data_IF_365283086264
#
_entry.id   IF_365283086264
#
_cell.length_a   1.000
_cell.length_b   1.000
_cell.length_c   1.000
_cell.angle_alpha   90.00
_cell.angle_beta   90.00
_cell.angle_gamma   90.00
#
_symmetry.space_group_name_H-M   'P 1'
#
loop_
_entity.id
_entity.type
_entity.pdbx_description
1 polymer ?
#
# COMPACT_ATOMS: atom_id res chain seq x y z
N UNK A 1 11.08 -31.75 -12.77
CA UNK A 1 10.29 -30.50 -11.55
C UNK A 1 9.54 -29.67 -12.38
N UNK A 2 8.02 -29.53 -11.10
CA UNK A 2 7.36 -29.23 -11.53
C UNK A 2 7.74 -27.20 -10.80
N UNK A 3 7.75 -26.64 -11.37
CA UNK A 3 7.91 -24.77 -10.85
C UNK A 3 6.88 -23.85 -11.24
N UNK A 4 6.41 -23.60 -9.85
CA UNK A 4 5.62 -22.38 -10.07
C UNK A 4 6.79 -21.32 -9.42
N UNK A 5 6.40 -20.26 -10.14
CA UNK A 5 6.64 -18.97 -9.81
C UNK A 5 6.19 -17.84 -9.40
N UNK A 6 6.18 -17.05 -8.43
CA UNK A 6 5.23 -16.07 -7.96
C UNK A 6 6.39 -14.96 -8.03
N UNK A 7 5.82 -13.78 -9.08
CA UNK A 7 6.53 -12.81 -9.55
C UNK A 7 6.10 -11.66 -8.64
N UNK A 8 6.46 -11.48 -7.09
CA UNK A 8 5.79 -10.45 -6.71
C UNK A 8 6.26 -8.51 -6.87
N UNK A 9 7.43 -8.52 -7.37
CA UNK A 9 8.26 -7.08 -7.76
C UNK A 9 8.73 -7.45 -9.63
N UNK A 10 8.94 -6.34 -10.31
CA UNK A 10 9.75 -6.30 -11.34
C UNK A 10 10.65 -6.25 -10.95
N UNK A 11 11.70 -6.98 -11.79
CA UNK A 11 13.16 -6.83 -12.01
C UNK A 11 13.60 -4.92 -12.48
N UNK A 12 14.74 -4.89 -12.03
CA UNK A 12 15.10 -3.73 -11.90
C UNK A 12 15.45 -3.24 -13.58
N UNK A 13 14.79 -2.45 -14.19
CA UNK A 13 15.47 -1.99 -15.53
C UNK A 13 17.10 -2.31 -16.15
N UNK A 14 17.79 -1.66 -15.02
CA UNK A 14 19.51 -1.69 -15.03
C UNK A 14 20.06 -3.02 -14.44
N UNK A 15 19.02 -4.16 -14.35
CA UNK A 15 19.80 -5.25 -13.26
C UNK A 15 20.13 -6.20 -14.97
N UNK A 16 20.51 -6.23 -15.64
CA UNK A 16 20.64 -7.13 -16.53
C UNK A 16 21.02 -8.67 -16.51
N UNK A 17 21.75 -9.22 -15.82
CA UNK A 17 22.29 -10.23 -15.46
C UNK A 17 20.30 -11.31 -14.59
N UNK A 18 20.37 -9.67 -13.32
CA UNK A 18 19.11 -10.35 -12.88
C UNK A 18 17.48 -11.01 -13.70
N UNK A 19 17.58 -9.83 -14.56
CA UNK A 19 16.51 -10.16 -15.56
C UNK A 19 16.66 -11.53 -16.82
N UNK A 20 17.90 -11.30 -17.39
CA UNK A 20 18.13 -13.11 -18.01
C UNK A 20 17.89 -14.28 -17.20
N UNK A 21 18.36 -14.02 -16.01
CA UNK A 21 17.58 -15.14 -14.83
C UNK A 21 16.35 -15.23 -14.71
N UNK A 22 15.65 -13.98 -14.43
CA UNK A 22 14.66 -14.14 -14.42
C UNK A 22 13.55 -14.67 -15.42
N UNK A 23 13.91 -14.25 -17.02
CA UNK A 23 13.63 -14.89 -17.92
C UNK A 23 13.60 -16.11 -18.19
N UNK A 24 14.82 -16.67 -17.90
CA UNK A 24 15.13 -17.86 -17.68
C UNK A 24 14.44 -18.73 -17.15
N UNK A 25 13.59 -18.41 -15.91
CA UNK A 25 13.24 -18.76 -15.09
C UNK A 25 11.64 -18.52 -15.54
N UNK A 26 10.59 -17.65 -15.92
CA UNK A 26 9.57 -17.70 -16.10
C UNK A 26 9.49 -18.84 -17.84
N UNK A 27 10.45 -19.11 -18.44
CA UNK A 27 10.31 -19.88 -19.65
C UNK A 27 10.26 -21.55 -19.20
N UNK A 28 10.86 -21.61 -17.80
CA UNK A 28 10.97 -22.98 -17.46
C UNK A 28 9.99 -23.15 -16.20
N UNK A 29 9.16 -22.21 -16.21
CA UNK A 29 8.63 -22.45 -14.82
C UNK A 29 6.65 -23.17 -15.48
N UNK A 30 6.08 -23.82 -15.00
CA UNK A 30 4.82 -24.47 -15.82
C UNK A 30 3.55 -23.29 -15.22
N UNK A 31 3.86 -22.87 -14.49
CA UNK A 31 2.86 -21.37 -14.12
C UNK A 31 3.70 -20.51 -13.18
N UNK A 32 2.92 -19.66 -13.88
CA UNK A 32 3.67 -18.09 -13.32
C UNK A 32 2.55 -17.05 -12.54
N UNK A 33 2.31 -16.95 -11.47
CA UNK A 33 1.45 -15.64 -10.55
C UNK A 33 2.35 -14.47 -10.62
N UNK A 34 1.52 -13.33 -10.57
CA UNK A 34 1.99 -12.42 -10.64
C UNK A 34 1.04 -11.04 -9.81
N UNK A 35 0.93 -10.52 -8.96
CA UNK A 35 0.16 -9.99 -8.08
C UNK A 35 -0.72 -7.98 -9.15
N UNK A 36 0.10 -7.76 -10.29
CA UNK A 36 -0.02 -6.81 -10.64
C UNK A 36 -0.73 -6.89 -12.06
N UNK A 37 -1.72 -5.65 -12.95
CA UNK A 37 -1.60 -6.07 -14.30
C UNK A 37 -0.77 -5.72 -15.21
N UNK A 38 0.46 -4.55 -14.46
CA UNK A 38 1.77 -4.39 -15.32
C UNK A 38 2.50 -5.70 -15.59
N UNK A 39 2.72 -6.51 -14.15
CA UNK A 39 3.28 -7.60 -14.22
C UNK A 39 2.71 -8.97 -14.99
N UNK A 40 1.70 -8.43 -14.94
CA UNK A 40 0.88 -9.96 -15.95
C UNK A 40 0.71 -9.56 -17.36
N UNK A 41 0.90 -8.05 -17.88
CA UNK A 41 1.06 -7.88 -19.17
C UNK A 41 2.47 -8.22 -19.52
N UNK A 42 3.62 -7.89 -18.71
CA UNK A 42 4.88 -8.43 -19.17
C UNK A 42 5.39 -10.04 -18.93
N UNK A 43 4.93 -10.55 -17.99
CA UNK A 43 5.15 -11.72 -17.91
C UNK A 43 4.31 -13.12 -18.95
N UNK A 44 3.56 -12.34 -18.59
CA UNK A 44 2.81 -13.51 -19.72
C UNK A 44 2.93 -13.71 -21.41
N UNK A 45 4.08 -12.67 -21.64
CA UNK A 45 4.67 -12.60 -22.87
C UNK A 45 5.63 -13.76 -23.37
N UNK A 46 6.20 -14.29 -22.02
CA UNK A 46 7.16 -15.50 -21.71
C UNK A 46 6.30 -16.96 -21.38
N UNK A 47 5.56 -16.96 -21.07
CA UNK A 47 4.53 -18.15 -20.21
C UNK A 47 2.86 -17.48 -20.52
N UNK A 48 1.98 -18.52 -21.46
CA UNK A 48 0.84 -18.56 -21.46
C UNK A 48 0.15 -18.71 -19.98
N UNK A 49 1.04 -19.68 -19.29
CA UNK A 49 0.44 -20.50 -18.21
C UNK A 49 0.75 -19.31 -16.95
N UNK A 50 0.26 -17.99 -16.75
CA UNK A 50 0.44 -16.76 -15.90
C UNK A 50 -0.77 -16.01 -15.57
N UNK A 51 -1.30 -16.31 -14.37
CA UNK A 51 -2.21 -16.07 -13.54
C UNK A 51 -2.27 -14.41 -12.79
N UNK A 52 -3.30 -13.43 -12.93
CA UNK A 52 -3.02 -12.38 -12.13
C UNK A 52 -3.17 -12.30 -10.58
N UNK A 53 -2.78 -12.92 -9.75
CA UNK A 53 -3.28 -12.94 -8.25
C UNK A 53 -2.94 -11.79 -7.36
N UNK A 54 -3.54 -10.78 -7.21
CA UNK A 54 -3.95 -9.24 -6.82
C UNK A 54 -3.13 -10.01 -4.99
N UNK A 55 -2.15 -9.05 -4.30
CA UNK A 55 -2.34 -8.62 -2.70
C UNK A 55 -3.41 -9.53 -2.19
N UNK A 56 -3.23 -9.34 -1.12
CA UNK A 56 -4.01 -9.81 0.23
C UNK A 56 -3.78 -9.41 0.92
N UNK A 57 -4.28 -8.94 2.23
CA UNK A 57 -4.08 -8.96 3.97
C UNK A 57 -4.66 -10.24 4.64
N UNK A 58 -4.01 -9.73 6.18
CA UNK A 58 -4.36 -10.51 6.87
C UNK A 58 -5.28 -10.27 7.94
N UNK A 59 -7.05 -10.53 7.09
CA UNK A 59 -7.83 -9.59 7.72
C UNK A 59 -7.97 -9.73 9.50
N UNK A 60 -7.10 -10.99 10.37
CA UNK A 60 -7.11 -11.10 11.43
C UNK A 60 -6.46 -10.19 12.27
N UNK A 61 -5.56 -9.83 11.83
CA UNK A 61 -4.96 -8.59 12.07
C UNK A 61 -5.48 -7.40 11.99
N UNK A 62 -6.50 -6.93 11.15
CA UNK A 62 -7.04 -6.09 11.09
C UNK A 62 -8.27 -5.72 10.81
N UNK A 63 -9.26 -5.66 11.83
CA UNK A 63 -9.97 -5.52 12.23
C UNK A 63 -11.34 -5.08 12.94
N UNK A 64 -11.71 -3.92 11.94
CA UNK A 64 -12.33 -2.96 12.06
C UNK A 64 -13.91 -3.01 13.43
N UNK A 65 -14.02 -4.33 13.65
CA UNK A 65 -15.01 -4.22 14.86
C UNK A 65 -14.15 -4.33 16.32
N UNK A 66 -12.95 -4.09 16.42
CA UNK A 66 -12.68 -4.29 17.32
C UNK A 66 -12.03 -2.50 17.73
N UNK A 67 -12.99 -2.46 18.91
CA UNK A 67 -13.05 -0.76 19.59
C UNK A 67 -11.65 -0.94 20.23
N UNK A 68 -10.79 0.32 19.70
CA UNK A 68 -9.61 1.11 20.37
C UNK A 68 -9.69 1.97 21.39
N UNK A 69 -10.33 2.45 22.39
CA UNK A 69 -10.13 3.75 23.11
C UNK A 69 -9.05 4.22 23.17
N UNK A 70 -8.05 3.75 23.31
CA UNK A 70 -6.71 4.44 24.05
C UNK A 70 -5.50 4.47 22.94
N UNK A 71 -5.17 5.36 22.16
CA UNK A 71 -4.25 5.45 21.22
C UNK A 71 -2.97 4.60 22.12
N UNK A 72 -2.32 3.76 21.18
CA UNK A 72 -0.61 3.32 21.37
C UNK A 72 -0.06 4.57 22.56
N UNK A 73 0.88 4.00 23.52
CA UNK A 73 1.66 4.93 24.26
C UNK A 73 2.66 6.01 23.29
N UNK A 74 3.06 5.70 22.47
CA UNK A 74 3.99 6.08 21.61
C UNK A 74 3.28 7.17 20.49
N UNK A 75 1.94 7.33 20.51
CA UNK A 75 1.02 8.41 19.33
C UNK A 75 1.19 9.73 20.34
N UNK A 76 1.15 10.52 18.44
CA UNK A 76 1.62 11.82 19.07
C UNK A 76 0.38 12.32 19.90
N UNK A 77 0.05 13.02 20.70
CA UNK A 77 -0.87 13.82 21.66
C UNK A 77 -1.47 14.68 20.77
N UNK A 78 -2.47 14.64 19.95
CA UNK A 78 -2.97 15.22 18.80
C UNK A 78 -4.75 15.56 19.51
N UNK A 79 -5.05 16.69 19.82
CA UNK A 79 -6.56 17.01 20.17
C UNK A 79 -7.15 18.18 19.26
N UNK A 80 -8.16 17.43 18.61
CA UNK A 80 -9.24 18.31 17.66
C UNK A 80 -8.62 18.41 16.09
N UNK A 81 -7.68 17.70 15.74
CA UNK A 81 -6.94 17.98 14.12
C UNK A 81 -6.85 16.45 14.18
N UNK A 82 -6.44 16.71 12.25
CA UNK A 82 -6.88 15.28 11.33
C UNK A 82 -5.57 14.75 11.57
N UNK A 83 -5.52 13.31 11.64
CA UNK A 83 -4.45 12.29 11.62
C UNK A 83 -4.16 11.99 10.08
N UNK A 84 -3.22 12.21 9.28
CA UNK A 84 -3.06 11.37 8.25
C UNK A 84 -2.20 10.21 8.30
N UNK A 85 -1.92 9.38 8.27
CA UNK A 85 -1.35 8.07 8.30
C UNK A 85 -0.92 7.48 7.05
N UNK A 86 0.59 7.09 7.49
CA UNK A 86 1.26 6.39 6.14
C UNK A 86 1.82 5.31 6.85
N UNK A 87 1.83 4.37 6.41
CA UNK A 87 2.09 2.78 6.80
C UNK A 87 3.01 2.16 5.86
N UNK A 88 4.54 2.48 5.91
CA UNK A 88 5.41 1.62 4.65
C UNK A 88 6.60 1.85 5.07
N UNK A 89 7.46 0.74 4.64
CA UNK A 89 8.88 1.06 4.35
C UNK A 89 9.03 2.52 3.66
N UNK A 90 9.60 2.95 4.41
CA UNK A 90 10.71 4.50 3.88
C UNK A 90 11.61 4.04 2.86
N UNK A 91 11.33 4.08 1.62
CA UNK A 91 12.71 4.09 0.89
C UNK A 91 12.17 5.01 -0.29
N UNK A 92 13.17 5.15 -1.95
CA UNK A 92 13.05 5.18 -2.94
C UNK A 92 11.39 5.72 -3.53
N UNK A 93 10.70 5.09 -2.79
CA UNK A 93 9.54 4.59 -3.61
C UNK A 93 8.55 5.92 -3.24
N UNK A 94 9.06 6.20 -1.97
CA UNK A 94 8.33 7.48 -1.50
C UNK A 94 8.64 8.58 -1.67
N UNK A 95 7.60 9.62 -1.71
CA UNK A 95 7.60 10.70 -2.03
C UNK A 95 7.94 11.97 -0.79
N UNK A 96 8.89 12.04 -0.46
CA UNK A 96 9.14 12.88 0.82
C UNK A 96 8.75 14.55 0.78
N UNK A 97 8.81 14.96 -0.96
CA UNK A 97 8.27 16.37 -1.15
C UNK A 97 7.21 16.59 -1.01
N UNK A 98 6.34 15.18 -1.47
CA UNK A 98 4.84 15.02 -1.39
C UNK A 98 4.33 15.11 0.42
N UNK A 99 5.35 14.60 0.74
CA UNK A 99 4.85 14.08 2.75
C UNK A 99 4.69 15.68 3.27
N UNK A 100 6.34 16.44 3.00
CA UNK A 100 6.19 18.07 3.05
C UNK A 100 5.27 19.16 3.09
N UNK A 101 5.00 18.68 1.31
CA UNK A 101 4.19 19.80 0.87
C UNK A 101 2.55 19.27 1.84
N UNK A 102 2.04 18.40 2.03
CA UNK A 102 1.19 17.87 2.50
C UNK A 102 1.21 18.62 4.16
N UNK A 103 2.17 18.58 4.52
CA UNK A 103 2.27 19.27 6.00
C UNK A 103 2.11 20.39 6.26
N UNK A 104 2.73 21.30 5.01
CA UNK A 104 3.12 22.82 4.72
C UNK A 104 1.40 22.89 4.60
N UNK A 105 1.03 22.21 3.70
CA UNK A 105 -0.31 22.90 3.03
C UNK A 105 -1.37 23.08 3.99
N UNK A 106 -1.38 22.53 5.83
CA UNK A 106 -2.71 22.74 6.51
C UNK A 106 -1.57 22.12 7.54
N UNK A 107 -1.58 23.16 8.91
CA UNK A 107 -0.77 23.21 9.62
C UNK A 107 -1.68 22.46 10.95
N UNK A 108 -3.27 21.95 10.57
CA UNK A 108 -4.12 21.20 11.43
C UNK A 108 -4.20 19.91 11.27
N UNK A 109 -3.09 19.64 9.50
CA UNK A 109 -2.83 17.85 9.73
C UNK A 109 -1.85 17.43 10.24
N UNK A 110 -1.80 16.23 10.80
CA UNK A 110 -0.64 15.55 11.53
C UNK A 110 -0.11 14.54 10.93
N UNK A 111 0.72 14.00 9.89
CA UNK A 111 1.39 13.06 9.62
C UNK A 111 1.62 12.44 10.67
N UNK A 112 1.04 10.68 10.40
CA UNK A 112 1.67 9.44 11.02
C UNK A 112 2.55 8.75 10.60
N UNK A 113 3.54 8.49 10.39
CA UNK A 113 4.40 7.88 9.53
C UNK A 113 5.37 6.65 10.43
N UNK A 114 4.75 5.19 9.82
CA UNK A 114 4.93 3.97 10.68
C UNK A 114 5.47 3.12 9.48
N UNK A 115 6.98 2.45 9.71
CA UNK A 115 7.69 1.44 8.91
C UNK A 115 9.02 1.72 9.36
N UNK A 116 9.86 1.02 9.02
CA UNK A 116 11.29 0.66 8.65
C UNK A 116 11.59 2.08 7.70
N UNK A 117 12.87 2.62 8.15
CA UNK A 117 13.64 3.60 6.65
C UNK A 117 14.54 2.38 6.19
N UNK A 118 14.95 2.09 4.93
CA UNK A 118 15.52 1.45 4.37
C UNK A 118 16.82 2.46 3.11
N UNK A 119 17.94 2.18 3.72
CA UNK A 119 18.98 3.10 2.54
C UNK A 119 19.57 4.04 3.66
N UNK A 120 20.73 4.79 3.75
CA UNK A 120 21.09 5.97 4.32
C UNK A 120 19.93 7.29 4.24
N UNK A 121 19.22 7.98 5.58
CA UNK A 121 18.18 8.78 5.46
C UNK A 121 19.50 9.97 5.29
N UNK A 122 19.18 10.22 3.57
CA UNK A 122 20.31 11.64 3.73
C UNK A 122 20.07 12.86 4.29
N UNK A 123 20.37 14.10 4.20
CA UNK A 123 19.94 15.53 4.62
C UNK A 123 18.39 15.45 4.70
N UNK A 124 18.07 15.25 3.42
CA UNK A 124 16.25 15.49 3.14
C UNK A 124 15.59 14.66 3.78
N UNK A 125 15.62 13.17 4.31
CA UNK A 125 15.25 12.89 5.28
C UNK A 125 15.04 14.08 6.78
N UNK A 126 16.24 13.57 6.89
CA UNK A 126 16.02 14.56 8.87
C UNK A 126 15.71 15.59 8.81
N UNK A 127 15.14 16.29 7.68
CA UNK A 127 14.95 17.77 7.55
C UNK A 127 12.92 17.56 7.68
N UNK A 128 12.86 16.96 6.74
CA UNK A 128 11.51 16.49 6.63
C UNK A 128 10.59 16.20 8.21
N UNK A 129 11.38 15.23 8.48
CA UNK A 129 11.27 14.86 10.16
C UNK A 129 11.28 15.27 11.10
N UNK A 130 12.04 16.41 10.77
CA UNK A 130 12.05 17.40 11.81
C UNK A 130 10.74 18.45 11.94
N UNK A 131 9.62 18.44 10.89
CA UNK A 131 8.79 19.11 10.71
C UNK A 131 7.85 19.08 11.50
N UNK A 132 7.20 20.02 12.66
CA UNK A 132 6.98 19.85 13.44
C UNK A 132 5.36 18.91 13.64
N UNK A 133 4.69 19.04 12.43
CA UNK A 133 3.01 18.13 12.36
C UNK A 133 3.59 17.01 11.69
N UNK A 134 4.70 16.26 11.61
CA UNK A 134 5.18 15.22 11.00
C UNK A 134 5.40 14.32 12.20
N UNK A 135 5.02 12.91 12.48
CA UNK A 135 5.34 12.23 13.72
C UNK A 135 6.13 10.76 13.24
N UNK A 136 7.40 10.43 13.03
CA UNK A 136 7.67 9.49 12.85
C UNK A 136 7.67 8.50 14.02
N UNK A 137 7.02 7.23 13.73
CA UNK A 137 7.25 6.41 15.03
C UNK A 137 8.34 5.29 14.67
N UNK A 138 8.73 5.10 14.14
CA UNK A 138 9.27 3.93 13.44
C UNK A 138 8.68 2.34 13.07
N UNK A 139 9.65 1.10 13.30
CA UNK A 139 8.84 -0.16 12.88
C UNK A 139 7.97 -0.09 14.29
N UNK A 140 6.78 -0.94 13.81
CA UNK A 140 5.62 -1.82 14.46
C UNK A 140 5.85 -2.99 14.18
N UNK A 141 5.20 -3.74 15.39
CA UNK A 141 4.68 -5.15 14.90
C UNK A 141 3.71 -5.13 14.31
N UNK A 142 3.43 -6.21 13.33
CA UNK A 142 2.25 -6.11 12.28
C UNK A 142 1.26 -6.09 13.13
N UNK A 143 0.72 -6.85 13.90
CA UNK A 143 -0.47 -6.83 15.10
C UNK A 143 -1.21 -5.82 15.65
N UNK A 144 0.15 -4.86 15.69
CA UNK A 144 0.06 -3.91 16.77
C UNK A 144 -0.91 -2.97 15.88
N UNK A 145 -0.63 -2.77 14.08
CA UNK A 145 -1.07 -1.66 13.48
C UNK A 145 -2.17 -1.26 13.73
N UNK A 146 -2.94 -1.98 13.44
CA UNK A 146 -4.70 -1.73 13.34
C UNK A 146 -5.29 -0.82 14.69
N UNK A 147 -4.21 -0.79 15.75
CA UNK A 147 -4.36 -0.34 17.18
C UNK A 147 -4.11 1.77 16.30
N UNK A 148 -2.86 1.71 15.62
CA UNK A 148 -2.67 2.98 15.02
C UNK A 148 -3.74 3.31 14.14
N UNK A 149 -3.88 2.15 13.19
CA UNK A 149 -4.62 2.70 12.06
C UNK A 149 -5.97 3.38 12.21
N UNK A 150 -6.58 2.65 13.68
CA UNK A 150 -7.85 3.08 13.79
C UNK A 150 -8.31 4.90 14.36
N UNK A 151 -6.71 5.52 14.90
CA UNK A 151 -6.86 6.73 14.72
C UNK A 151 -6.39 7.56 13.51
N UNK A 152 -6.00 7.08 12.47
CA UNK A 152 -5.99 7.35 11.25
C UNK A 152 -7.50 8.18 10.65
N UNK A 153 -7.30 9.25 9.90
CA UNK A 153 -8.32 10.00 9.43
C UNK A 153 -8.28 9.56 7.71
N UNK A 154 -7.19 9.65 7.32
CA UNK A 154 -7.41 9.64 6.08
C UNK A 154 -6.27 8.75 5.90
N UNK A 155 -5.87 7.77 5.34
CA UNK A 155 -4.70 6.47 4.77
C UNK A 155 -4.28 6.95 3.56
N UNK A 156 -2.91 7.45 3.55
CA UNK A 156 -2.30 8.10 2.50
C UNK A 156 -0.94 6.85 2.04
N UNK A 157 -0.30 7.03 0.61
CA UNK A 157 0.31 6.40 -0.24
C UNK A 157 0.87 7.07 -1.01
N UNK A 158 1.74 8.03 -0.66
CA UNK A 158 2.45 9.15 -1.43
C UNK A 158 3.43 8.41 -2.13
N UNK A 159 3.65 7.95 -2.71
CA UNK A 159 4.79 7.32 -3.90
C UNK A 159 5.21 8.11 -4.38
N UNK A 160 6.16 8.18 -5.46
CA UNK A 160 6.79 9.46 -6.41
C UNK A 160 5.68 8.46 -7.14
N UNK A 161 5.30 9.98 -7.86
CA UNK A 161 4.83 10.16 -9.12
C UNK A 161 5.46 9.53 -10.64
N UNK A 162 5.12 8.89 -11.47
CA UNK A 162 5.52 8.40 -12.52
C UNK A 162 6.91 7.50 -12.45
N UNK A 163 6.74 6.65 -11.51
CA UNK A 163 7.67 6.04 -11.15
C UNK A 163 7.28 4.25 -11.11
N UNK A 164 8.34 3.46 -11.12
CA UNK A 164 8.09 1.69 -10.57
C UNK A 164 7.58 1.92 -9.52
N UNK A 165 6.54 2.04 -8.78
CA UNK A 165 6.10 2.08 -7.44
C UNK A 165 4.97 1.74 -7.28
N UNK A 166 4.72 2.50 -8.95
CA UNK A 166 3.02 2.32 -9.53
C UNK A 166 2.86 0.93 -9.96
N UNK A 167 3.77 0.08 -10.60
CA UNK A 167 3.51 -1.60 -11.32
C UNK A 167 3.27 -2.25 -10.67
N UNK A 168 3.23 -1.94 -9.20
CA UNK A 168 2.95 -2.96 -7.81
C UNK A 168 1.72 -2.63 -7.50
N UNK A 169 1.10 -4.19 -6.64
CA UNK A 169 -0.05 -3.70 -6.03
C UNK A 169 -0.26 -3.99 -4.23
N UNK A 170 -0.36 -2.94 -4.10
CA UNK A 170 0.60 -2.59 -2.64
C UNK A 170 -0.36 -2.87 -1.49
N UNK A 171 0.01 -3.89 -0.31
CA UNK A 171 -0.58 -4.24 0.70
C UNK A 171 -1.44 -3.62 1.51
N UNK A 172 -0.68 -2.42 1.71
CA UNK A 172 -1.47 -1.23 2.74
C UNK A 172 -2.46 -1.15 2.31
N UNK A 173 -3.24 -1.13 0.61
CA UNK A 173 -4.29 -0.49 0.62
C UNK A 173 -5.05 -1.55 1.18
N UNK A 174 -5.25 -2.98 1.07
CA UNK A 174 -6.21 -4.06 1.73
C UNK A 174 -6.16 -3.26 3.10
N UNK A 175 -4.95 -3.24 4.23
CA UNK A 175 -4.79 -3.38 5.47
C UNK A 175 -5.67 -2.09 5.06
N UNK A 176 -5.62 -0.74 4.99
CA UNK A 176 -6.31 0.26 5.43
C UNK A 176 -8.04 -0.34 5.00
N UNK A 177 -8.37 -0.40 4.03
CA UNK A 177 -9.92 -1.61 3.92
C UNK A 177 -10.30 -2.33 4.85
N UNK A 178 -9.27 -3.21 5.52
CA UNK A 178 -9.78 -3.65 6.66
C UNK A 178 -10.25 -3.49 7.70
N UNK A 179 -9.36 -2.07 7.99
CA UNK A 179 -9.53 -1.40 9.00
C UNK A 179 -11.01 -0.09 8.61
N UNK A 180 -11.76 0.15 7.28
CA UNK A 180 -12.08 0.51 7.30
C UNK A 180 -11.90 2.40 6.91
N UNK A 181 -10.86 2.61 6.55
CA UNK A 181 -10.16 3.53 6.47
C UNK A 181 -10.39 4.30 5.07
N UNK A 182 -10.79 5.71 4.38
CA UNK A 182 -10.57 6.19 3.71
C UNK A 182 -8.95 6.32 3.12
N UNK A 183 -9.10 6.31 1.72
CA UNK A 183 -7.43 6.14 1.32
C UNK A 183 -7.10 7.11 0.12
N UNK A 184 -5.99 7.86 0.26
CA UNK A 184 -5.73 8.70 -1.18
C UNK A 184 -4.17 7.98 -1.63
N UNK A 185 -4.37 7.98 -2.66
CA UNK A 185 -2.83 7.23 -3.40
C UNK A 185 -2.48 8.46 -4.66
N UNK A 186 -1.55 8.18 -5.09
CA UNK A 186 -0.91 8.31 -6.57
C UNK A 186 -1.54 7.06 -7.40
N UNK A 187 -1.62 7.55 -8.41
CA UNK A 187 -2.25 6.53 -9.62
C UNK A 187 -1.69 5.38 -9.51
N UNK A 188 -2.25 4.43 -9.15
CA UNK A 188 -1.56 3.26 -8.99
C UNK A 188 -2.61 2.04 -9.92
N UNK A 189 -1.90 1.54 -11.03
CA UNK A 189 -3.14 0.65 -11.89
C UNK A 189 -3.76 -0.11 -11.36
N UNK A 190 -3.42 -1.46 -10.29
CA UNK A 190 -3.51 -2.40 -9.86
C UNK A 190 -4.71 -1.64 -8.57
N UNK A 191 -4.90 -0.61 -8.49
CA UNK A 191 -5.82 -0.07 -7.41
C UNK A 191 -7.45 0.68 -7.66
N UNK A 192 -7.11 0.90 -9.39
CA UNK A 192 -7.69 1.78 -10.11
C UNK A 192 -9.34 1.02 -10.25
N UNK A 193 -9.42 -0.72 -9.94
CA UNK A 193 -10.62 -0.92 -10.17
C UNK A 193 -11.80 -0.79 -8.58
N UNK A 194 -10.99 -0.58 -7.84
CA UNK A 194 -11.17 -0.39 -6.45
C UNK A 194 -11.69 1.49 -6.22
N UNK A 195 -11.88 2.10 -7.39
CA UNK A 195 -12.23 3.34 -6.86
C UNK A 195 -13.97 3.54 -6.28
N UNK A 196 -14.89 4.01 -6.02
CA UNK A 196 -14.20 5.40 -5.38
C UNK A 196 -13.01 4.81 -3.93
N UNK A 197 -13.02 4.36 -3.55
CA UNK A 197 -12.89 3.46 -2.32
C UNK A 197 -11.33 3.87 -1.88
N UNK A 198 -10.40 4.15 -3.32
CA UNK A 198 -9.15 5.20 -3.00
C UNK A 198 -9.28 6.30 -3.69
N UNK A 199 -8.87 7.39 -3.33
CA UNK A 199 -8.89 8.70 -4.22
C UNK A 199 -7.54 8.98 -4.95
N UNK A 200 -7.26 8.90 -6.19
CA UNK A 200 -6.08 8.74 -7.12
C UNK A 200 -5.84 10.66 -7.19
N UNK A 201 -4.67 11.57 -6.75
CA UNK A 201 -3.95 12.40 -6.95
C UNK A 201 -3.13 11.93 -8.01
N UNK A 202 -2.73 13.28 -9.12
CA UNK A 202 -1.97 13.17 -10.28
C UNK A 202 -1.16 14.09 -9.59
N UNK A 203 -0.88 15.10 -8.62
CA UNK A 203 0.30 16.08 -8.45
C UNK A 203 -0.15 15.82 -7.15
N UNK A 204 1.10 17.07 -6.21
CA UNK A 204 1.21 17.53 -5.15
C UNK A 204 -0.47 18.60 -4.53
N UNK A 205 -1.12 19.42 -5.72
CA UNK A 205 -1.74 20.17 -5.71
C UNK A 205 -3.19 19.38 -5.07
N UNK A 206 -3.46 18.26 -6.38
CA UNK A 206 -4.41 17.40 -6.06
C UNK A 206 -4.82 15.83 -5.29
N UNK A 207 -3.31 16.09 -4.48
CA UNK A 207 -3.45 15.53 -3.47
C UNK A 207 -4.01 16.05 -1.76
N UNK A 208 -4.01 17.37 -2.09
CA UNK A 208 -4.17 17.80 -0.75
C UNK A 208 -5.77 17.84 -0.88
N UNK A 209 -6.65 17.87 -2.40
CA UNK A 209 -8.07 18.46 -2.35
C UNK A 209 -7.97 16.94 -2.61
N UNK A 210 -8.07 15.63 -2.84
CA UNK A 210 -8.30 14.09 -2.63
C UNK A 210 -8.14 14.16 -0.70
N UNK A 211 -7.38 14.65 -0.19
CA UNK A 211 -7.27 14.58 1.28
C UNK A 211 -8.76 15.35 1.68
N UNK A 212 -9.02 16.68 1.67
CA UNK A 212 -10.16 17.01 2.42
C UNK A 212 -11.21 16.55 1.23
N UNK A 213 -11.37 15.81 0.31
CA UNK A 213 -12.66 15.19 -0.29
C UNK A 213 -12.87 14.19 0.98
N UNK A 214 -11.85 13.36 1.48
CA UNK A 214 -11.78 12.09 2.20
C UNK A 214 -12.30 12.70 3.53
N UNK A 215 -11.95 13.34 3.78
CA UNK A 215 -11.89 14.28 5.02
C UNK A 215 -13.37 14.61 5.62
N UNK A 216 -13.92 15.10 4.30
CA UNK A 216 -15.44 15.71 4.01
C UNK A 216 -16.46 14.50 3.84
N UNK A 217 -16.31 13.61 3.86
CA UNK A 217 -16.92 12.06 3.00
C UNK A 217 -16.80 10.75 3.54
N UNK A 218 -16.80 11.17 5.60
CA UNK A 218 -17.00 9.91 6.15
C UNK A 218 -18.43 8.92 6.40
N UNK A 219 -19.34 8.72 5.24
CA UNK A 219 -20.42 7.84 5.04
C UNK A 219 -20.43 6.71 6.16
N UNK A 220 -21.50 6.04 7.16
CA UNK A 220 -20.86 4.60 7.09
C UNK A 220 -20.73 3.38 6.02
N UNK A 221 -21.95 3.46 5.39
CA UNK A 221 -22.00 2.85 4.14
C UNK A 221 -20.59 3.03 3.31
N UNK A 222 -19.50 3.77 3.29
CA UNK A 222 -18.94 3.72 2.97
C UNK A 222 -17.23 2.60 3.35
N UNK A 223 -17.67 2.91 4.97
CA UNK A 223 -16.81 1.92 5.95
C UNK A 223 -17.30 0.62 5.63
N UNK A 224 -18.25 -0.44 5.76
CA UNK A 224 -18.97 -1.30 5.01
C UNK A 224 -17.95 -1.85 4.04
N UNK A 225 -18.24 -1.16 2.81
CA UNK A 225 -17.87 -1.21 1.37
C UNK A 225 -15.73 -1.81 1.41
N UNK A 226 -14.85 -0.45 1.97
CA UNK A 226 -13.63 -1.02 2.63
C UNK A 226 -13.68 -2.15 3.13
N UNK A 227 -14.32 -2.21 4.16
CA UNK A 227 -13.93 -4.17 4.85
C UNK A 227 -14.78 -4.74 4.23
N UNK A 228 -15.34 -5.07 2.65
CA UNK A 228 -15.74 -5.96 2.46
C UNK A 228 -14.54 -6.12 1.03
N UNK A 229 -14.16 -5.17 0.73
CA UNK A 229 -12.86 -5.20 -0.34
C UNK A 229 -11.60 -5.97 0.41
N UNK A 230 -11.54 -5.35 1.62
CA UNK A 230 -10.21 -6.04 2.33
C UNK A 230 -10.87 -8.09 2.26
N UNK A 231 -12.00 -8.01 3.11
CA UNK A 231 -12.59 -9.28 3.27
C UNK A 231 -12.38 -10.35 1.95
N UNK A 232 -13.34 -10.18 1.12
CA UNK A 232 -12.72 -10.68 -0.61
C UNK A 232 -11.27 -10.81 -1.08
N UNK A 233 -10.35 -10.07 -0.45
CA UNK A 233 -8.87 -9.55 -0.91
C UNK A 233 -8.42 -10.17 0.32
N UNK A 234 -8.65 -10.88 0.96
CA UNK A 234 -7.50 -11.79 2.30
C UNK A 234 -6.74 -12.83 1.32
N UNK A 235 -5.32 -12.93 2.43
CA UNK A 235 -4.72 -13.59 1.60
C UNK A 235 -4.89 -15.38 1.75
N UNK A 236 -6.27 -16.03 2.77
CA UNK A 236 -6.67 -17.06 2.63
C UNK A 236 -7.21 -17.45 1.42
N UNK A 237 -8.00 -16.28 1.00
CA UNK A 237 -8.46 -16.43 -0.51
C UNK A 237 -7.33 -16.25 -1.80
N UNK A 238 -5.88 -15.65 -1.76
CA UNK A 238 -5.37 -15.65 -2.56
C UNK A 238 -4.74 -16.42 -2.92
N UNK A 239 -4.42 -17.37 -1.73
CA UNK A 239 -4.12 -18.96 -1.45
C UNK A 239 -4.58 -19.60 -2.24
N UNK A 240 -5.86 -19.30 -2.07
CA UNK A 240 -6.88 -20.53 -2.63
C UNK A 240 -7.11 -20.16 -4.11
N UNK A 241 -6.98 -18.99 -4.83
CA UNK A 241 -6.85 -19.01 -5.53
C UNK A 241 -5.62 -19.35 -6.99
N UNK A 242 -4.36 -19.24 -5.66
CA UNK A 242 -3.19 -19.94 -6.55
C UNK A 242 -2.96 -21.11 -6.74
N UNK A 243 -3.84 -22.09 -5.44
CA UNK A 243 -3.97 -23.51 -5.50
C UNK A 243 -4.77 -23.83 -6.23
N UNK A 244 -6.46 -22.98 -7.07
CA UNK A 244 -7.14 -23.67 -8.14
C UNK A 244 -5.86 -23.67 -9.05
N UNK A 245 -5.58 -22.69 -9.44
CA UNK A 245 -4.52 -23.00 -10.95
C UNK A 245 -3.57 -23.83 -11.05
N UNK A 246 -3.34 -23.94 -9.68
CA UNK A 246 -1.78 -25.16 -9.28
C UNK A 246 -2.64 -26.47 -9.61
N UNK A 247 -3.96 -26.86 -9.18
CA UNK A 247 -4.31 -28.17 -9.28
C UNK A 247 -5.08 -28.39 -10.62
N UNK A 248 -5.73 -27.16 -11.08
CA UNK A 248 -5.84 -27.44 -12.40
C UNK A 248 -5.02 -27.46 -14.03
N UNK A 249 -3.79 -26.88 -13.23
CA UNK A 249 -2.39 -26.72 -14.51
C UNK A 249 -0.84 -27.64 -14.14
N UNK A 250 -0.95 -27.78 -12.87
CA UNK A 250 0.08 -29.14 -12.49
C UNK A 250 -0.65 -30.47 -12.63
#
# INVERSE_FOLDING_TARGET
MQVVYDCIDPVLENNRIQQQKQNKLLKLSRINFVNSPYLYREISKFNTKTFLVPCGCKTTYFNAKKIFNTPPADFPKIKNQQVLGISSTIDWRINLELILFIAQSNLNWHLVIIGPIHGNPDKKWASVLRTANIHYLGVKDKSKLANYYSFFDVCLIPYIFNKKPLKNNPMKFYEYMAMGKPVVSVPIEALECYQPHVKFANNKRDFVKCINIQLGNQKKKSISDRIMIAKTNNWENKIKEMFKQIDKHL
#
